data_IF_721159772256
#
_entry.id   IF_721159772256
#
_cell.length_a   1.000
_cell.length_b   1.000
_cell.length_c   1.000
_cell.angle_alpha   90.00
_cell.angle_beta   90.00
_cell.angle_gamma   90.00
#
_symmetry.space_group_name_H-M   'P 1'
#
loop_
_entity.id
_entity.type
_entity.pdbx_description
1 polymer ?
#
# COMPACT_ATOMS: atom_id res chain seq x y z
N UNK A 1 20.55 18.58 17.50
CA UNK A 1 20.02 19.42 18.47
C UNK A 1 18.44 19.49 18.06
N UNK A 2 17.74 19.39 18.94
CA UNK A 2 16.44 19.36 19.10
C UNK A 2 15.68 20.51 17.91
N UNK A 3 15.04 20.49 17.13
CA UNK A 3 14.72 21.91 16.66
C UNK A 3 13.10 22.21 17.70
N UNK A 4 12.49 23.47 17.48
CA UNK A 4 11.65 24.14 17.79
C UNK A 4 10.12 23.11 17.66
N UNK A 5 10.30 22.08 16.95
CA UNK A 5 8.81 21.72 15.81
C UNK A 5 9.15 19.86 16.48
N UNK A 6 10.66 19.81 15.86
CA UNK A 6 10.77 18.11 16.01
C UNK A 6 11.56 17.66 17.23
N UNK A 7 11.57 16.85 17.64
CA UNK A 7 12.82 16.31 18.32
C UNK A 7 13.92 15.63 17.76
N UNK A 8 12.90 14.89 16.32
CA UNK A 8 13.85 13.74 15.74
C UNK A 8 12.53 14.09 14.61
N UNK A 9 13.59 14.31 12.98
CA UNK A 9 13.00 14.12 11.38
C UNK A 9 13.74 13.71 10.45
N UNK A 10 13.60 12.38 10.03
CA UNK A 10 14.09 12.10 8.80
C UNK A 10 13.63 12.21 7.51
N UNK A 11 14.15 12.59 6.83
CA UNK A 11 13.99 12.05 5.17
C UNK A 11 14.92 11.11 4.22
N UNK A 12 13.94 10.11 3.91
CA UNK A 12 14.96 9.09 2.93
C UNK A 12 14.56 8.86 1.89
N UNK A 13 15.21 8.65 0.12
CA UNK A 13 14.97 8.78 -0.66
C UNK A 13 15.72 7.10 -1.26
N UNK A 14 14.63 6.37 -1.90
CA UNK A 14 15.43 5.21 -2.41
C UNK A 14 15.09 4.70 -3.84
N UNK A 15 15.77 4.32 -4.74
CA UNK A 15 15.34 3.76 -6.10
C UNK A 15 15.50 2.22 -6.10
N UNK A 16 14.62 1.21 -6.98
CA UNK A 16 15.56 -0.23 -7.34
C UNK A 16 14.63 -0.25 -8.96
N UNK A 17 15.84 -0.84 -9.55
CA UNK A 17 15.25 -1.47 -10.97
C UNK A 17 15.42 -3.01 -10.41
N UNK A 18 14.59 -4.08 -11.44
CA UNK A 18 15.14 -5.48 -11.27
C UNK A 18 14.38 -5.73 -12.94
N UNK A 19 15.43 -6.77 -13.06
CA UNK A 19 15.39 -7.70 -14.24
C UNK A 19 14.96 -9.00 -14.20
N UNK A 20 14.19 -9.27 -15.11
CA UNK A 20 14.29 -11.13 -15.74
C UNK A 20 15.37 -11.75 -16.00
N UNK A 21 15.72 -13.13 -16.07
CA UNK A 21 17.14 -13.76 -16.62
C UNK A 21 17.12 -13.79 -18.18
N UNK A 22 15.31 -12.73 -18.72
CA UNK A 22 15.66 -12.92 -19.92
C UNK A 22 16.22 -11.60 -20.52
N UNK A 23 16.24 -10.60 -19.55
CA UNK A 23 16.56 -9.20 -19.89
C UNK A 23 15.81 -7.94 -19.70
N UNK A 24 14.28 -8.70 -19.54
CA UNK A 24 13.04 -8.08 -19.49
C UNK A 24 13.25 -6.82 -18.34
N UNK A 25 13.10 -5.54 -18.54
CA UNK A 25 12.75 -4.92 -16.82
C UNK A 25 11.61 -4.90 -16.35
N UNK A 26 11.43 -5.60 -15.32
CA UNK A 26 9.95 -5.97 -14.62
C UNK A 26 9.80 -5.55 -13.09
N UNK A 27 10.56 -4.88 -13.04
CA UNK A 27 10.39 -4.02 -11.64
C UNK A 27 10.91 -2.50 -12.14
N UNK A 28 10.92 -0.82 -11.76
CA UNK A 28 11.63 0.23 -11.15
C UNK A 28 10.34 0.86 -10.17
N UNK A 29 10.96 1.00 -9.23
CA UNK A 29 10.12 2.18 -8.54
C UNK A 29 11.18 3.27 -7.61
N UNK A 30 10.71 4.36 -7.11
CA UNK A 30 11.35 5.49 -6.39
C UNK A 30 10.31 5.85 -5.51
N UNK A 31 11.07 6.05 -4.26
CA UNK A 31 10.27 5.83 -2.90
C UNK A 31 10.56 7.12 -2.56
N UNK A 32 10.61 7.99 -1.22
CA UNK A 32 10.40 9.04 -0.72
C UNK A 32 9.77 8.84 0.59
N UNK A 33 10.78 8.67 1.78
CA UNK A 33 9.92 7.81 2.91
C UNK A 33 10.30 9.23 4.03
N UNK A 34 9.58 9.67 4.74
CA UNK A 34 9.57 10.76 6.08
C UNK A 34 9.00 10.14 7.67
N UNK A 35 9.86 10.59 8.11
CA UNK A 35 8.97 10.19 9.93
C UNK A 35 9.80 11.15 10.84
N UNK A 36 9.30 11.49 12.04
CA UNK A 36 10.23 12.24 12.82
C UNK A 36 8.84 12.02 14.19
N UNK A 37 9.44 12.56 15.19
CA UNK A 37 8.58 12.75 16.53
C UNK A 37 8.67 14.36 16.82
N UNK A 38 7.75 14.87 17.27
CA UNK A 38 7.48 16.50 18.04
C UNK A 38 7.68 16.12 18.77
N UNK A 39 8.02 17.62 19.75
CA UNK A 39 8.47 17.91 21.23
C UNK A 39 7.37 17.34 22.07
N UNK A 40 6.30 17.16 21.28
CA UNK A 40 5.33 16.46 22.71
C UNK A 40 4.90 15.30 22.52
N UNK A 41 5.68 14.64 21.81
CA UNK A 41 5.98 13.19 21.46
C UNK A 41 4.88 12.02 20.43
N UNK A 42 4.42 13.24 19.56
CA UNK A 42 3.60 12.77 18.49
C UNK A 42 5.01 12.26 17.54
N UNK A 43 4.25 11.27 16.75
CA UNK A 43 5.36 10.67 15.98
C UNK A 43 4.29 10.26 14.55
N UNK A 44 5.24 10.63 13.33
CA UNK A 44 4.83 10.61 12.30
C UNK A 44 5.37 9.89 11.28
N UNK A 45 5.11 9.26 10.50
CA UNK A 45 5.89 7.83 9.17
C UNK A 45 4.53 8.20 7.97
N UNK A 46 5.46 8.32 6.65
CA UNK A 46 4.97 8.42 5.26
C UNK A 46 5.71 8.33 4.59
N UNK A 47 5.34 7.61 3.59
CA UNK A 47 5.79 7.46 2.45
C UNK A 47 5.29 7.61 1.14
N UNK A 48 5.64 8.23 -0.18
CA UNK A 48 5.69 8.06 -1.47
C UNK A 48 6.09 7.52 -2.00
N UNK A 49 5.72 6.62 -3.29
CA UNK A 49 6.30 5.70 -3.88
C UNK A 49 5.32 5.85 -5.68
N UNK A 50 6.17 5.89 -6.30
CA UNK A 50 5.98 6.25 -7.54
C UNK A 50 6.86 5.08 -8.45
N UNK A 51 6.13 4.41 -9.41
CA UNK A 51 6.53 3.07 -9.98
C UNK A 51 6.00 3.74 -11.82
N UNK A 52 6.68 3.28 -12.44
CA UNK A 52 6.56 3.28 -14.21
C UNK A 52 6.37 2.35 -14.31
N UNK A 53 5.50 2.60 -15.55
CA UNK A 53 5.18 0.69 -16.41
C UNK A 53 6.24 0.11 -16.66
N UNK A 54 5.84 -1.42 -16.60
CA UNK A 54 7.08 -2.00 -16.31
C UNK A 54 6.58 -3.52 -17.37
N UNK A 55 7.50 -4.16 -17.73
CA UNK A 55 6.69 -5.46 -18.15
C UNK A 55 6.49 -6.71 -16.90
N UNK A 56 6.12 -7.42 -17.29
CA UNK A 56 5.41 -8.52 -16.24
C UNK A 56 5.27 -9.70 -16.71
N UNK A 57 6.12 -10.81 -16.31
CA UNK A 57 5.95 -12.06 -16.71
C UNK A 57 5.46 -13.23 -15.98
N UNK A 58 4.76 -12.40 -14.24
CA UNK A 58 4.04 -13.37 -13.74
C UNK A 58 2.54 -12.99 -14.29
N UNK A 59 2.26 -12.22 -14.81
CA UNK A 59 0.58 -11.63 -14.72
C UNK A 59 -0.11 -12.53 -15.35
N UNK A 60 -0.04 -13.49 -16.47
CA UNK A 60 -0.89 -14.40 -17.05
C UNK A 60 -0.61 -15.67 -16.26
N UNK A 61 0.06 -15.73 -15.54
CA UNK A 61 0.66 -17.53 -14.93
C UNK A 61 1.23 -18.09 -15.56
N UNK A 62 2.25 -17.53 -16.20
CA UNK A 62 2.85 -18.91 -17.50
C UNK A 62 2.64 -18.84 -18.64
N UNK A 63 1.62 -17.50 -19.65
CA UNK A 63 1.40 -17.33 -20.75
C UNK A 63 2.08 -16.24 -20.82
N UNK A 64 1.88 -14.97 -22.04
CA UNK A 64 2.97 -14.14 -22.65
C UNK A 64 3.00 -13.10 -21.44
N UNK A 65 4.21 -12.38 -21.60
CA UNK A 65 4.58 -11.05 -21.29
C UNK A 65 3.22 -10.12 -20.89
N UNK A 66 2.86 -9.55 -19.59
CA UNK A 66 2.02 -8.64 -19.38
C UNK A 66 2.54 -7.32 -19.25
N UNK A 67 1.61 -6.64 -18.44
CA UNK A 67 2.35 -5.06 -18.13
C UNK A 67 1.89 -4.60 -17.01
N UNK A 68 2.76 -4.60 -16.05
CA UNK A 68 2.13 -3.78 -15.01
C UNK A 68 2.28 -2.18 -14.73
N UNK A 69 0.62 -1.81 -14.78
CA UNK A 69 0.64 -0.12 -15.04
C UNK A 69 1.34 0.53 -14.01
N UNK A 70 1.43 1.99 -14.80
CA UNK A 70 2.29 2.93 -13.96
C UNK A 70 1.21 3.12 -12.43
N UNK A 71 2.40 3.42 -12.05
CA UNK A 71 1.37 3.44 -10.62
C UNK A 71 2.17 4.80 -9.68
N UNK A 72 1.43 5.51 -9.11
CA UNK A 72 1.50 6.33 -7.75
C UNK A 72 0.85 6.09 -6.35
N UNK A 73 1.36 5.72 -5.06
CA UNK A 73 0.72 5.16 -3.88
C UNK A 73 1.40 6.28 -2.72
N UNK A 74 0.62 6.42 -2.11
CA UNK A 74 1.49 7.21 -0.27
C UNK A 74 0.82 6.77 0.57
N UNK A 75 1.42 6.91 1.91
CA UNK A 75 0.93 6.34 2.80
C UNK A 75 1.06 7.38 4.21
N UNK A 76 0.77 7.58 4.99
CA UNK A 76 0.49 8.56 5.78
C UNK A 76 0.03 8.01 7.22
N UNK A 77 0.48 7.56 8.41
CA UNK A 77 0.72 7.42 9.78
C UNK A 77 1.28 8.93 10.48
N UNK A 78 -0.12 8.85 11.70
CA UNK A 78 0.46 9.57 12.85
C UNK A 78 -0.14 8.74 14.34
N UNK A 79 0.92 9.11 15.25
CA UNK A 79 0.92 8.55 16.20
C UNK A 79 0.75 9.33 17.66
N UNK A 80 -0.18 9.47 18.65
CA UNK A 80 0.34 10.15 19.99
C UNK A 80 1.47 9.46 20.79
N UNK A 81 1.80 10.46 21.91
CA UNK A 81 2.55 9.82 22.73
C UNK A 81 2.39 8.57 23.30
N UNK A 82 3.02 7.67 23.10
CA UNK A 82 3.29 5.95 23.56
C UNK A 82 3.38 5.81 24.98
N UNK A 83 3.70 7.27 25.53
CA UNK A 83 4.25 6.79 26.65
C UNK A 83 2.71 7.13 27.58
N UNK A 84 1.89 7.84 27.09
CA UNK A 84 0.61 7.97 28.03
C UNK A 84 -0.42 6.57 28.20
N UNK A 85 -1.36 6.53 29.33
CA UNK A 85 -2.02 5.34 29.24
C UNK A 85 -3.09 5.26 27.75
N UNK A 86 -3.78 6.46 27.48
CA UNK A 86 -4.67 6.44 26.29
C UNK A 86 -3.53 6.50 25.22
N UNK A 87 -3.43 5.95 24.15
CA UNK A 87 -2.89 5.98 23.08
C UNK A 87 -3.69 6.38 21.56
N UNK A 88 -3.35 6.76 20.57
CA UNK A 88 -4.42 6.72 19.35
C UNK A 88 -3.18 7.27 17.97
N UNK A 89 -3.61 6.38 17.07
CA UNK A 89 -3.58 6.89 16.07
C UNK A 89 -4.07 6.80 14.69
N UNK A 90 -4.03 7.55 13.36
CA UNK A 90 -4.64 7.20 12.74
C UNK A 90 -3.42 7.42 11.46
N UNK A 91 -4.13 6.81 10.35
CA UNK A 91 -3.32 5.72 9.00
C UNK A 91 -4.49 6.40 8.08
N UNK A 92 -3.90 7.00 6.84
CA UNK A 92 -4.34 7.34 5.33
C UNK A 92 -3.27 6.63 4.57
N UNK A 93 -3.91 6.32 3.60
CA UNK A 93 -3.69 5.44 1.98
C UNK A 93 -4.47 5.97 0.90
N UNK A 94 -3.41 6.28 -0.07
CA UNK A 94 -4.07 6.54 -1.30
C UNK A 94 -3.20 6.04 -2.73
N UNK A 95 -3.58 5.64 -4.08
CA UNK A 95 -2.99 5.21 -4.52
C UNK A 95 -3.70 5.21 -6.10
N UNK A 96 -3.18 5.39 -6.99
CA UNK A 96 -3.70 5.41 -8.71
C UNK A 96 -3.00 5.09 -9.39
N UNK A 97 -3.61 4.15 -10.34
CA UNK A 97 -2.74 3.39 -11.78
C UNK A 97 -2.89 4.66 -12.77
N UNK A 98 -2.78 4.45 -14.19
CA UNK A 98 -2.36 5.08 -14.82
C UNK A 98 -4.02 5.10 -16.28
N UNK A 99 -4.39 3.41 -15.84
CA UNK A 99 -5.71 3.44 -16.52
C UNK A 99 -7.05 3.57 -15.61
N UNK A 100 -6.69 4.39 -14.67
CA UNK A 100 -7.78 4.99 -13.72
C UNK A 100 -8.04 3.95 -12.60
N UNK A 101 -7.59 2.93 -12.31
CA UNK A 101 -7.33 2.14 -10.78
C UNK A 101 -7.19 3.39 -9.61
N UNK A 102 -7.82 2.78 -8.69
CA UNK A 102 -7.55 3.96 -7.81
C UNK A 102 -7.73 2.54 -6.48
N UNK A 103 -7.07 3.14 -5.32
CA UNK A 103 -6.97 3.17 -4.01
C UNK A 103 -7.33 4.07 -2.65
N UNK A 104 -7.51 3.54 -1.42
CA UNK A 104 -7.65 4.57 -0.74
C UNK A 104 -8.32 3.99 0.44
N UNK A 105 -7.64 4.13 1.87
CA UNK A 105 -8.46 3.51 2.52
C UNK A 105 -7.66 4.52 3.98
N UNK A 106 -8.56 4.39 5.51
CA UNK A 106 -8.48 4.60 6.60
C UNK A 106 -7.95 3.72 7.51
N UNK A 107 -7.32 4.19 8.67
CA UNK A 107 -7.64 3.09 9.53
C UNK A 107 -7.41 4.20 11.15
N UNK A 108 -7.52 3.69 12.31
CA UNK A 108 -7.82 4.51 13.26
C UNK A 108 -7.43 3.32 14.51
N UNK A 109 -6.46 3.75 14.75
CA UNK A 109 -6.34 3.02 16.50
C UNK A 109 -5.92 3.85 17.98
N UNK A 110 -7.00 2.84 18.34
CA UNK A 110 -6.90 3.36 19.86
C UNK A 110 -6.40 2.12 20.94
N UNK A 111 -5.43 2.62 21.92
CA UNK A 111 -5.20 1.93 23.11
C UNK A 111 -5.27 3.04 24.65
N UNK A 112 -5.94 2.07 25.09
CA UNK A 112 -6.37 2.85 26.39
C UNK A 112 -5.97 1.84 27.87
N UNK A 113 -5.21 1.83 28.72
CA UNK A 113 -4.55 1.87 30.35
C UNK A 113 -4.68 2.02 30.80
N UNK A 114 -5.96 2.38 31.34
CA UNK A 114 -6.43 3.08 32.68
C UNK A 114 -5.58 2.63 33.89
N UNK A 115 -5.30 0.97 33.83
CA UNK A 115 -4.92 0.68 35.59
C UNK A 115 -3.76 -0.64 34.57
N UNK A 116 -3.07 -1.33 35.59
CA UNK A 116 -1.69 -2.60 35.00
C UNK A 116 -2.80 -3.59 34.29
N UNK A 117 -4.22 -3.74 35.28
CA UNK A 117 -4.94 -5.11 34.89
C UNK A 117 -5.95 -5.03 33.95
N UNK A 118 -6.30 -3.39 33.24
CA UNK A 118 -7.30 -2.82 31.96
C UNK A 118 -6.36 -2.76 30.94
N UNK A 119 -6.66 -3.31 29.82
CA UNK A 119 -6.15 -3.07 28.21
C UNK A 119 -7.62 -2.81 27.56
N UNK A 120 -7.87 -1.73 26.75
CA UNK A 120 -9.04 -1.76 26.01
C UNK A 120 -8.17 -1.06 24.47
N UNK A 121 -8.22 -1.90 23.69
CA UNK A 121 -8.34 -1.93 22.25
C UNK A 121 -9.06 -1.59 21.10
N UNK A 122 -9.19 -0.53 20.16
CA UNK A 122 -10.30 -0.16 19.23
C UNK A 122 -9.53 0.10 17.88
N UNK A 123 -10.22 -0.58 16.81
CA UNK A 123 -9.09 -0.64 15.47
C UNK A 123 -10.01 -0.79 14.35
N UNK A 124 -10.83 0.49 13.95
CA UNK A 124 -11.60 -0.01 13.31
C UNK A 124 -10.51 0.59 11.84
N UNK A 125 -10.64 0.01 10.18
CA UNK A 125 -10.07 0.41 8.96
C UNK A 125 -11.23 0.26 7.95
N UNK A 126 -11.10 0.80 6.75
CA UNK A 126 -11.74 0.83 5.93
C UNK A 126 -10.89 1.29 4.54
N UNK A 127 -11.20 0.53 3.55
CA UNK A 127 -10.76 0.32 2.62
C UNK A 127 -11.12 0.45 1.50
N UNK A 128 -11.30 0.86 0.35
CA UNK A 128 -11.64 0.85 -1.21
C UNK A 128 -10.82 0.90 -2.28
N UNK A 129 -10.59 0.08 -3.12
CA UNK A 129 -10.22 -0.21 -4.35
C UNK A 129 -10.63 -0.20 -5.33
N UNK A 130 -10.46 0.41 -6.53
CA UNK A 130 -10.62 -0.16 -7.69
C UNK A 130 -9.66 -0.33 -8.90
N UNK A 131 -9.66 -1.94 -9.27
CA UNK A 131 -8.80 -2.42 -10.41
C UNK A 131 -9.66 -2.26 -11.74
N UNK A 132 -9.19 -1.30 -12.60
CA UNK A 132 -9.77 -1.79 -14.49
C UNK A 132 -9.52 -2.30 -14.66
N UNK A 133 -8.08 -3.51 -14.58
CA UNK A 133 -7.85 -5.04 -15.20
C UNK A 133 -6.86 -5.49 -14.35
N UNK A 134 -8.00 -6.05 -13.57
CA UNK A 134 -7.38 -7.39 -13.22
C UNK A 134 -7.38 -8.79 -13.81
N UNK A 135 -6.63 -9.68 -14.08
CA UNK A 135 -6.46 -10.57 -14.20
C UNK A 135 -7.68 -11.90 -13.65
N UNK A 136 -8.53 -12.32 -14.30
CA UNK A 136 -9.23 -12.96 -14.05
C UNK A 136 -8.93 -14.66 -14.15
N UNK A 137 -8.34 -14.83 -15.22
CA UNK A 137 -8.48 -16.18 -15.92
C UNK A 137 -7.81 -16.81 -16.96
N UNK A 138 -8.06 -17.66 -17.64
CA UNK A 138 -7.64 -17.82 -18.98
C UNK A 138 -8.69 -18.97 -19.41
N UNK A 139 -9.15 -19.15 -20.79
CA UNK A 139 -9.82 -19.93 -21.66
C UNK A 139 -8.79 -20.77 -22.73
N UNK A 140 -9.14 -21.46 -23.22
CA UNK A 140 -9.00 -22.19 -24.37
C UNK A 140 -9.65 -21.81 -25.48
N UNK A 141 -8.54 -21.12 -26.70
CA UNK A 141 -8.97 -20.51 -27.93
C UNK A 141 -8.23 -21.08 -29.06
N UNK A 142 -8.37 -22.04 -29.94
CA UNK A 142 -7.66 -22.87 -30.96
C UNK A 142 -7.35 -20.99 -31.99
N UNK A 143 -7.91 -20.39 -32.11
CA UNK A 143 -7.84 -19.07 -32.83
C UNK A 143 -7.01 -18.16 -32.68
N UNK A 144 -6.61 -18.58 -31.27
CA UNK A 144 -5.78 -17.40 -30.87
C UNK A 144 -3.85 -17.84 -30.66
N UNK A 145 -3.43 -17.93 -31.72
CA UNK A 145 -2.27 -18.60 -31.78
C UNK A 145 -0.94 -17.37 -31.70
N UNK A 146 -1.49 -16.04 -31.48
CA UNK A 146 -0.04 -15.20 -30.63
C UNK A 146 0.17 -15.22 -29.08
N UNK A 147 -1.46 -16.01 -28.37
CA UNK A 147 -1.70 -16.30 -27.30
C UNK A 147 -1.68 -17.85 -26.91
N UNK A 148 -0.97 -18.89 -27.43
CA UNK A 148 -0.44 -20.27 -27.30
C UNK A 148 -1.61 -20.79 -27.34
N UNK A 149 -2.84 -20.53 -28.21
CA UNK A 149 -3.64 -20.83 -28.22
C UNK A 149 -4.63 -20.54 -26.56
N UNK A 150 -4.75 -19.65 -25.68
CA UNK A 150 -5.72 -18.81 -25.09
C UNK A 150 -5.95 -17.78 -24.75
N UNK A 151 -7.22 -17.48 -24.67
CA UNK A 151 -7.81 -15.78 -24.23
C UNK A 151 -7.75 -15.78 -22.85
N UNK A 152 -6.62 -14.51 -22.19
CA UNK A 152 -6.29 -13.80 -21.05
C UNK A 152 -7.44 -13.06 -20.05
N UNK A 153 -8.32 -13.23 -19.76
CA UNK A 153 -9.85 -12.34 -19.23
C UNK A 153 -9.06 -11.41 -18.06
N UNK A 154 -9.44 -10.49 -18.60
CA UNK A 154 -9.34 -9.53 -17.07
C UNK A 154 -10.76 -8.45 -17.19
N UNK A 155 -10.96 -8.44 -16.01
CA UNK A 155 -12.03 -7.51 -15.46
C UNK A 155 -11.80 -6.53 -14.65
N UNK A 156 -12.75 -5.53 -14.63
CA UNK A 156 -12.67 -4.22 -13.54
C UNK A 156 -13.02 -5.30 -11.80
N UNK A 157 -12.58 -4.87 -10.88
CA UNK A 157 -13.13 -5.21 -9.83
C UNK A 157 -12.81 -3.90 -8.87
N UNK A 158 -14.52 -4.08 -8.25
CA UNK A 158 -14.57 -3.08 -7.26
C UNK A 158 -14.39 -3.45 -5.51
N UNK A 159 -13.35 -3.35 -4.96
CA UNK A 159 -13.93 -3.48 -3.82
C UNK A 159 -14.17 -2.58 -2.16
N UNK A 160 -14.81 -3.10 -1.34
CA UNK A 160 -14.93 -1.93 -0.51
C UNK A 160 -14.35 -3.04 1.18
N UNK A 161 -13.87 -2.75 1.80
CA UNK A 161 -13.95 -3.65 2.54
C UNK A 161 -13.86 -2.48 5.06
N UNK A 162 -14.69 -3.35 5.13
CA UNK A 162 -14.71 -2.18 6.25
C UNK A 162 -14.54 -3.41 7.39
N UNK A 163 -12.90 -3.57 8.44
CA UNK A 163 -12.63 -4.02 9.52
C UNK A 163 -13.14 -3.70 11.03
N UNK A 164 -13.64 -3.64 11.86
CA UNK A 164 -13.07 -3.65 13.20
C UNK A 164 -12.68 -4.45 14.07
N UNK A 165 -11.39 -4.13 14.67
CA UNK A 165 -10.89 -5.36 15.48
C UNK A 165 -11.22 -4.57 17.28
N UNK A 166 -11.75 -5.78 18.24
CA UNK A 166 -11.42 -4.61 19.52
C UNK A 166 -11.05 -6.12 20.13
N UNK A 167 -10.46 -5.27 21.26
CA UNK A 167 -9.72 -6.74 22.76
C UNK A 167 -9.80 -5.42 24.28
N UNK A 168 -10.40 -6.72 24.85
CA UNK A 168 -10.13 -6.61 26.15
C UNK A 168 -9.52 -7.23 26.68
N UNK A 169 -8.98 -7.40 28.04
CA UNK A 169 -8.09 -8.04 28.35
C UNK A 169 -7.66 -7.21 29.90
#
# INVERSE_FOLDING_TARGET
>A
KPGRLFRYAGLQGAGAMGWNFGGDRISTNAMIYANGTFVNFWSFQGDATAAPRVLNDGLTRGGPLGVTLAQVRGNLNVSSDNRKPLRISAGVNAGRTELGGASGGFAFGMIWRPSSSLHLSLSPSYRASRDPVQYVGSRTDGTAVATYGKRYLFAQIDQRTLDVTTRLN
#
